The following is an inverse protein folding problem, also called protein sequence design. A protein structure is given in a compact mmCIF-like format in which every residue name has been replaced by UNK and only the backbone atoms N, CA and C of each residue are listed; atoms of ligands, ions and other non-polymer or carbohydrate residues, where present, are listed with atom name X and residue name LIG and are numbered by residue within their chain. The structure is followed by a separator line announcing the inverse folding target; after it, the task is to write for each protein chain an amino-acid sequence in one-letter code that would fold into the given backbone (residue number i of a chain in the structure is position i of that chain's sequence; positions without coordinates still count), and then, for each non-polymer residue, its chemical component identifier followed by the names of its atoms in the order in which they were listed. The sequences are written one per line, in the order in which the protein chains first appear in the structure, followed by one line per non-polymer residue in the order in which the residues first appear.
data_IF_214905496629
#
_entry.id   IF_214905496629
#
_cell.length_a   1.000
_cell.length_b   1.000
_cell.length_c   1.000
_cell.angle_alpha   90.00
_cell.angle_beta   90.00
_cell.angle_gamma   90.00
#
_symmetry.space_group_name_H-M   'P 1'
#
loop_
_entity.id
_entity.type
_entity.pdbx_description
1 polymer ?
#
# COMPACT_ATOMS: atom_id res chain seq x y z
N UNK A 1 0.74 -22.32 -34.87
CA UNK A 1 1.78 -21.78 -34.43
C UNK A 1 1.28 -20.28 -34.23
N UNK A 2 1.07 -20.00 -35.83
CA UNK A 2 0.56 -18.48 -35.69
C UNK A 2 -0.59 -17.72 -34.99
N UNK A 3 -1.40 -19.01 -34.22
CA UNK A 3 -2.52 -18.22 -33.64
C UNK A 3 -2.40 -18.35 -32.20
N UNK A 4 -1.56 -18.94 -31.56
CA UNK A 4 -0.99 -19.25 -30.19
C UNK A 4 -0.33 -17.76 -29.79
N UNK A 5 0.47 -17.15 -30.80
CA UNK A 5 1.64 -16.22 -30.80
C UNK A 5 0.39 -14.78 -30.44
N UNK A 6 -0.69 -14.80 -31.42
CA UNK A 6 -1.59 -14.06 -31.27
C UNK A 6 -2.67 -13.92 -30.41
N UNK A 7 -2.62 -14.81 -29.58
CA UNK A 7 -2.93 -14.82 -28.00
C UNK A 7 -2.58 -14.58 -26.92
N UNK A 8 -1.20 -14.49 -26.99
CA UNK A 8 -0.29 -14.30 -25.85
C UNK A 8 -0.03 -12.91 -26.32
N UNK A 9 0.20 -11.77 -27.28
CA UNK A 9 -0.06 -10.65 -27.47
C UNK A 9 -0.88 -9.92 -27.25
N UNK A 10 -2.33 -10.54 -27.28
CA UNK A 10 -3.25 -9.46 -25.94
C UNK A 10 -3.36 -9.59 -24.98
N UNK A 11 -2.82 -10.37 -24.14
CA UNK A 11 -2.37 -10.69 -22.42
C UNK A 11 -1.16 -9.71 -22.05
N UNK A 12 -0.77 -9.13 -22.68
CA UNK A 12 0.43 -7.94 -22.62
C UNK A 12 0.31 -6.64 -22.56
N UNK A 13 -1.33 -5.93 -22.10
CA UNK A 13 -1.07 -4.84 -22.04
C UNK A 13 -1.81 -5.05 -20.32
N UNK A 14 -1.16 -5.20 -19.24
CA UNK A 14 -1.10 -4.54 -18.15
C UNK A 14 -1.55 -3.18 -18.65
N UNK A 15 -2.87 -2.65 -18.37
CA UNK A 15 -3.39 -1.47 -17.69
C UNK A 15 -3.25 -1.17 -16.76
N UNK A 16 -1.74 -0.57 -16.52
CA UNK A 16 -1.23 0.34 -15.25
C UNK A 16 -1.81 1.29 -15.20
N UNK A 17 -3.32 1.56 -15.09
CA UNK A 17 -3.90 3.10 -14.61
C UNK A 17 -3.67 3.16 -13.49
N UNK A 18 -2.84 4.36 -13.09
CA UNK A 18 -3.35 4.66 -11.83
C UNK A 18 -4.91 4.69 -11.75
N UNK A 19 -5.25 5.36 -10.76
CA UNK A 19 -6.69 5.64 -10.12
C UNK A 19 -6.59 7.20 -9.64
N UNK A 20 -6.65 8.07 -9.93
CA UNK A 20 -6.95 9.58 -9.26
C UNK A 20 -8.37 9.30 -8.42
N UNK A 21 -7.87 9.31 -7.07
CA UNK A 21 -8.64 9.72 -5.74
C UNK A 21 -8.57 10.72 -5.15
N UNK A 22 -9.75 11.80 -4.74
CA UNK A 22 -9.97 12.79 -4.12
C UNK A 22 -9.75 11.85 -2.40
N UNK A 23 -9.11 12.75 -1.57
CA UNK A 23 -9.15 12.92 -0.58
C UNK A 23 -9.51 13.59 0.43
N UNK A 24 -9.51 13.26 1.66
CA UNK A 24 -10.50 13.91 2.93
C UNK A 24 -10.12 15.96 2.36
N UNK A 25 -8.98 15.66 2.41
CA UNK A 25 -8.62 17.28 2.43
C UNK A 25 -9.32 18.24 0.73
N UNK A 26 -9.75 17.28 0.45
CA UNK A 26 -9.42 17.49 -1.22
C UNK A 26 -8.43 17.67 -2.76
N UNK A 27 -7.26 16.97 -2.13
CA UNK A 27 -6.36 16.24 -2.32
C UNK A 27 -6.59 15.63 -3.47
N UNK A 28 -6.05 16.13 -5.33
CA UNK A 28 -6.16 14.96 -6.02
C UNK A 28 -4.59 14.17 -5.92
N UNK A 29 -5.22 12.71 -5.67
CA UNK A 29 -3.97 12.00 -5.53
C UNK A 29 -3.78 10.69 -6.53
N UNK A 30 -3.02 10.66 -7.41
CA UNK A 30 -3.22 9.24 -8.04
C UNK A 30 -2.05 8.27 -7.55
N UNK A 31 -2.93 7.13 -7.28
CA UNK A 31 -2.83 5.79 -6.66
C UNK A 31 -2.23 4.62 -7.55
N UNK A 32 -1.49 3.88 -7.49
CA UNK A 32 -1.25 3.41 -8.46
C UNK A 32 -2.63 1.82 -8.65
N UNK A 33 -3.20 0.97 -9.10
CA UNK A 33 -3.76 0.22 -9.38
C UNK A 33 -3.49 -0.76 -8.03
N UNK A 34 -2.05 -1.17 -8.37
CA UNK A 34 -1.63 -2.18 -7.22
C UNK A 34 -0.36 -1.95 -6.30
N UNK A 35 -0.66 -1.00 -5.25
CA UNK A 35 0.51 -0.72 -4.69
C UNK A 35 1.16 -1.88 -4.07
N UNK A 36 2.61 -1.94 -4.05
CA UNK A 36 3.36 -2.51 -3.10
C UNK A 36 4.24 -2.41 -1.75
N UNK A 37 4.20 -1.23 -1.75
CA UNK A 37 5.01 -0.14 0.09
C UNK A 37 3.68 0.47 0.10
N UNK A 38 3.15 -0.02 1.11
CA UNK A 38 2.42 0.67 2.04
C UNK A 38 2.93 1.01 3.38
N UNK A 39 2.79 2.54 3.63
CA UNK A 39 3.32 2.87 5.07
C UNK A 39 1.89 3.20 5.87
N UNK A 40 1.44 2.91 6.63
CA UNK A 40 0.29 3.31 7.55
C UNK A 40 1.02 4.05 8.43
N UNK A 41 0.12 5.44 8.92
CA UNK A 41 0.27 6.58 9.57
C UNK A 41 -1.05 6.05 10.59
N UNK A 42 -1.86 5.82 11.10
CA UNK A 42 -2.82 5.38 12.05
C UNK A 42 -3.37 3.36 12.10
N UNK A 43 -3.40 3.26 13.95
CA UNK A 43 -3.85 2.31 14.20
C UNK A 43 -5.37 1.66 12.99
N UNK A 44 -6.04 2.78 13.20
CA UNK A 44 -6.91 1.96 12.04
C UNK A 44 -6.88 1.99 11.01
N UNK A 45 -6.14 2.28 10.36
CA UNK A 45 -5.44 2.02 8.71
C UNK A 45 -5.00 0.78 8.76
N UNK A 46 -3.93 0.57 10.09
CA UNK A 46 -3.32 -0.80 9.92
C UNK A 46 -4.40 -2.13 10.02
N UNK A 47 -5.11 -1.77 10.33
CA UNK A 47 -6.30 -2.41 11.22
C UNK A 47 -6.80 -2.99 9.74
N UNK A 48 -7.48 -2.20 9.12
CA UNK A 48 -8.14 -1.90 7.29
C UNK A 48 -7.55 -3.22 6.70
N UNK A 49 -6.16 -2.66 6.85
CA UNK A 49 -5.37 -3.87 5.65
C UNK A 49 -5.03 -4.98 6.04
N UNK A 50 -5.10 -5.47 7.46
CA UNK A 50 -5.18 -6.83 7.32
C UNK A 50 -6.19 -6.93 7.45
N UNK A 51 -7.66 -6.78 7.63
CA UNK A 51 -8.62 -7.08 7.34
C UNK A 51 -9.14 -7.17 5.83
N UNK A 52 -8.15 -7.02 5.16
CA UNK A 52 -8.43 -6.84 3.57
C UNK A 52 -7.37 -7.97 3.23
N UNK A 53 -6.58 -8.79 4.24
CA UNK A 53 -5.58 -9.33 3.87
C UNK A 53 -4.32 -9.29 2.57
N UNK A 54 -3.75 -7.85 3.17
CA UNK A 54 -3.24 -7.22 2.26
C UNK A 54 -2.22 -6.37 2.97
N UNK A 55 -1.84 -7.08 4.48
CA UNK A 55 -0.58 -6.98 4.89
C UNK A 55 0.55 -7.10 4.53
N UNK A 56 0.71 -7.75 3.95
CA UNK A 56 1.92 -8.12 3.30
C UNK A 56 2.73 -6.68 2.42
N UNK A 57 2.20 -6.27 2.44
CA UNK A 57 2.18 -4.67 1.70
C UNK A 57 2.84 -3.87 2.58
N UNK A 58 2.44 -3.95 3.45
CA UNK A 58 2.49 -2.98 4.75
C UNK A 58 4.00 -3.05 5.36
N UNK A 59 4.95 -2.18 4.47
CA UNK A 59 6.53 -2.11 5.32
C UNK A 59 6.64 -0.95 6.09
N UNK A 60 5.59 -0.41 6.67
CA UNK A 60 5.63 0.73 8.21
C UNK A 60 4.91 0.76 8.52
N UNK A 61 4.50 0.33 10.21
CA UNK A 61 3.72 1.42 10.88
C UNK A 61 3.99 2.02 11.58
N UNK A 62 2.77 2.71 12.34
CA UNK A 62 3.27 3.21 13.50
C UNK A 62 3.38 3.07 14.64
N UNK A 63 4.21 3.72 16.03
CA UNK A 63 4.47 2.85 17.06
C UNK A 63 3.00 2.86 17.54
N UNK A 64 1.51 3.03 17.42
CA UNK A 64 0.80 2.64 18.40
C UNK A 64 0.05 1.43 17.13
N UNK A 65 0.36 0.71 16.50
CA UNK A 65 -0.03 -0.07 15.70
C UNK A 65 0.57 -1.10 15.95
N UNK A 66 -0.46 -2.19 17.09
CA UNK A 66 -0.32 -2.85 17.83
C UNK A 66 -1.53 -4.22 17.80
N UNK A 67 -2.53 -3.64 16.88
CA UNK A 67 -3.40 -4.89 16.58
C UNK A 67 -3.09 -5.14 14.85
N UNK A 68 -3.83 -6.41 14.32
CA UNK A 68 -3.69 -7.40 15.24
C UNK A 68 -1.89 -7.49 16.06
N UNK A 69 -2.00 -8.70 17.01
CA UNK A 69 -0.52 -9.03 17.14
C UNK A 69 0.54 -9.13 16.15
N UNK A 70 0.10 -9.80 15.25
CA UNK A 70 1.21 -9.69 13.74
C UNK A 70 1.79 -8.29 13.54
N UNK A 71 0.90 -7.31 13.37
CA UNK A 71 1.45 -6.10 13.20
C UNK A 71 2.15 -5.56 13.76
N UNK A 72 2.96 -5.90 14.88
CA UNK A 72 3.74 -5.94 15.97
C UNK A 72 5.37 -5.95 15.82
N UNK A 73 5.48 -6.94 14.04
CA UNK A 73 6.48 -7.28 13.84
C UNK A 73 7.00 -6.70 12.80
N UNK A 74 6.19 -5.51 12.31
CA UNK A 74 6.27 -4.75 11.47
C UNK A 74 7.17 -3.08 11.78
N UNK A 75 8.14 -2.88 10.72
CA UNK A 75 8.88 -1.57 11.01
C UNK A 75 7.98 -0.40 11.82
N UNK A 76 8.52 0.55 12.85
CA UNK A 76 7.99 1.39 13.29
C UNK A 76 8.32 2.54 12.78
N UNK A 77 7.41 3.46 12.29
CA UNK A 77 7.80 4.70 11.39
C UNK A 77 7.62 6.31 12.22
N UNK A 78 7.71 5.86 13.41
CA UNK A 78 7.78 6.89 14.57
C UNK A 78 6.30 6.65 15.03
N UNK A 79 5.41 7.99 15.47
CA UNK A 79 4.27 8.15 16.26
C UNK A 79 3.76 9.09 15.48
N UNK A 80 2.21 9.10 15.75
CA UNK A 80 1.49 10.36 14.90
C UNK A 80 1.71 11.99 15.05
N UNK A 81 2.39 11.99 16.11
CA UNK A 81 3.37 13.47 16.47
C UNK A 81 4.55 13.47 16.01
N UNK A 82 5.03 12.46 15.61
CA UNK A 82 6.93 12.51 15.22
C UNK A 82 7.08 11.36 14.35
N UNK A 83 6.81 11.36 13.10
CA UNK A 83 6.94 10.29 12.08
C UNK A 83 8.68 10.49 11.80
N UNK A 84 9.02 9.32 11.21
CA UNK A 84 10.65 8.69 10.85
C UNK A 84 10.61 9.02 9.89
N UNK A 85 10.82 10.45 9.02
CA UNK A 85 11.18 10.53 7.66
C UNK A 85 11.89 10.06 6.66
N UNK A 86 13.35 9.55 7.51
CA UNK A 86 14.37 8.85 6.84
C UNK A 86 13.92 7.21 6.72
N UNK A 87 12.95 6.86 8.01
CA UNK A 87 13.23 5.39 7.33
C UNK A 87 11.78 5.06 6.89
N UNK A 88 10.90 6.02 6.73
CA UNK A 88 9.65 6.12 5.44
C UNK A 88 10.77 6.00 4.12
N UNK A 89 11.56 7.01 3.56
CA UNK A 89 11.78 7.22 2.41
C UNK A 89 13.20 6.04 2.19
N UNK A 90 13.42 5.62 2.81
CA UNK A 90 14.03 4.36 2.86
C UNK A 90 13.75 3.16 2.23
#
# INVERSE_FOLDING_TARGET
MTVIIMFSILALCPLTLAATVIDQAGNHIEVPRDPQRIVSLAPSITEMIFALGQEDKLKGVTRFSDYPAAAKDLPRVGSYIRLDIERILA
#
